data_IF_349152032892
#
_entry.id   IF_349152032892
#
_cell.length_a   1.000
_cell.length_b   1.000
_cell.length_c   1.000
_cell.angle_alpha   90.00
_cell.angle_beta   90.00
_cell.angle_gamma   90.00
#
_symmetry.space_group_name_H-M   'P 1'
#
loop_
_entity.id
_entity.type
_entity.pdbx_description
1 polymer ?
#
# COMPACT_ATOMS: atom_id res chain seq x y z
N UNK A 1 -8.33 -12.27 30.75
CA UNK A 1 -7.25 -11.89 30.04
C UNK A 1 -7.49 -12.03 28.62
N UNK A 2 -7.43 -12.09 27.82
CA UNK A 2 -8.09 -12.37 25.98
C UNK A 2 -6.22 -12.02 25.20
N UNK A 3 -5.88 -13.27 24.71
CA UNK A 3 -4.24 -13.06 23.96
C UNK A 3 -5.31 -13.09 22.42
N UNK A 4 -4.91 -12.06 21.66
CA UNK A 4 -4.32 -12.00 20.26
C UNK A 4 -3.74 -12.36 19.62
N UNK A 5 -3.41 -13.06 18.59
CA UNK A 5 -2.18 -13.07 17.60
C UNK A 5 -2.36 -11.97 16.53
N UNK A 6 -1.43 -11.28 16.09
CA UNK A 6 -1.19 -10.10 15.40
C UNK A 6 0.25 -9.61 15.20
N UNK A 7 -0.17 -9.71 13.57
CA UNK A 7 1.20 -8.68 12.83
C UNK A 7 1.96 -7.62 13.44
N UNK A 8 3.04 -7.56 13.52
CA UNK A 8 3.61 -6.26 13.97
C UNK A 8 4.82 -6.41 12.98
N UNK A 9 5.27 -4.86 12.91
CA UNK A 9 6.41 -4.56 11.83
C UNK A 9 7.58 -5.35 12.45
N UNK A 10 8.55 -6.11 11.91
CA UNK A 10 9.49 -6.52 12.55
C UNK A 10 10.07 -5.50 12.93
N UNK A 11 11.15 -5.69 14.15
CA UNK A 11 11.76 -4.75 14.82
C UNK A 11 12.92 -4.53 14.51
N UNK A 12 13.71 -5.55 13.59
CA UNK A 12 15.24 -5.29 13.18
C UNK A 12 15.14 -4.73 12.22
N UNK A 13 14.18 -5.02 10.98
CA UNK A 13 13.77 -4.53 9.73
C UNK A 13 13.57 -3.07 9.51
N UNK A 14 12.80 -3.08 10.63
CA UNK A 14 11.02 -1.98 10.68
C UNK A 14 10.12 -1.62 9.50
N UNK A 15 9.79 -2.80 9.11
CA UNK A 15 9.16 -3.15 8.06
C UNK A 15 9.86 -3.19 6.45
N UNK A 16 11.42 -2.89 6.75
CA UNK A 16 12.02 -2.89 5.29
C UNK A 16 12.23 -4.19 4.57
N UNK A 17 12.16 -5.16 5.06
CA UNK A 17 12.64 -6.28 4.73
C UNK A 17 14.07 -6.77 5.02
N UNK A 18 14.66 -5.57 4.47
CA UNK A 18 15.99 -6.08 4.17
C UNK A 18 17.49 -6.64 5.74
N UNK A 19 17.96 -7.40 5.12
CA UNK A 19 19.20 -7.62 6.14
C UNK A 19 20.16 -6.47 6.37
N UNK A 20 19.78 -5.00 5.70
CA UNK A 20 20.63 -3.97 6.06
C UNK A 20 19.29 -2.82 5.74
N UNK A 21 18.72 -2.98 6.46
CA UNK A 21 17.53 -1.48 6.73
C UNK A 21 17.93 -0.23 6.41
N UNK A 22 19.39 0.07 6.60
CA UNK A 22 19.47 1.58 6.55
C UNK A 22 20.34 1.90 5.52
N UNK A 23 20.86 0.65 4.13
CA UNK A 23 21.34 0.63 3.46
C UNK A 23 20.63 0.13 2.31
N UNK A 24 19.63 0.69 1.31
CA UNK A 24 18.65 0.31 0.54
C UNK A 24 18.58 0.86 -0.81
N UNK A 25 19.31 0.42 -1.91
CA UNK A 25 19.21 0.94 -3.13
C UNK A 25 17.67 1.35 -3.62
N UNK A 26 18.23 2.65 -3.95
CA UNK A 26 16.62 2.97 -4.68
C UNK A 26 16.02 2.01 -5.91
N UNK A 27 14.48 2.01 -6.08
CA UNK A 27 14.29 1.72 -7.16
C UNK A 27 14.16 2.12 -8.67
N UNK A 28 15.03 1.86 -9.20
CA UNK A 28 15.23 2.94 -10.74
C UNK A 28 13.93 2.60 -11.51
N UNK A 29 13.50 1.59 -11.19
CA UNK A 29 11.82 1.43 -11.91
C UNK A 29 10.87 2.13 -11.87
N UNK A 30 10.96 2.76 -10.63
CA UNK A 30 9.67 4.26 -10.75
C UNK A 30 11.04 5.60 -9.71
N UNK A 31 11.95 5.48 -9.69
CA UNK A 31 13.09 6.26 -9.48
C UNK A 31 12.89 6.60 -8.12
N UNK A 32 12.40 6.14 -6.83
CA UNK A 32 12.05 6.19 -5.66
C UNK A 32 10.58 6.30 -5.16
N UNK A 33 9.88 6.61 -6.00
CA UNK A 33 8.19 6.86 -5.89
C UNK A 33 7.66 5.81 -5.57
N UNK A 34 8.02 4.20 -5.97
CA UNK A 34 6.83 3.29 -5.43
C UNK A 34 5.99 3.26 -6.40
N UNK A 35 5.26 4.46 -7.15
CA UNK A 35 4.38 4.37 -8.18
C UNK A 35 4.50 4.75 -9.58
N UNK A 36 4.12 4.06 -10.57
CA UNK A 36 4.18 3.89 -11.85
C UNK A 36 2.94 4.97 -12.81
N UNK A 37 3.15 5.39 -12.94
CA UNK A 37 1.45 6.52 -13.90
C UNK A 37 1.79 5.95 -15.24
N UNK A 38 0.85 5.00 -15.24
CA UNK A 38 0.15 4.76 -16.63
C UNK A 38 -0.75 5.75 -17.68
N UNK A 39 0.03 6.10 -18.19
CA UNK A 39 -1.36 7.61 -19.02
C UNK A 39 -1.81 6.35 -19.88
N UNK A 40 -2.88 6.34 -19.78
CA UNK A 40 -4.06 5.60 -20.65
C UNK A 40 -4.20 6.92 -21.69
N UNK A 41 -3.67 6.57 -22.89
CA UNK A 41 -3.60 7.83 -23.69
C UNK A 41 -4.73 6.38 -25.18
N UNK A 42 -5.71 6.84 -24.90
CA UNK A 42 -6.94 5.91 -25.50
C UNK A 42 -6.53 6.53 -27.36
N UNK A 43 -5.87 7.51 -27.79
CA UNK A 43 -5.43 7.13 -29.15
C UNK A 43 -3.96 8.11 -29.53
N UNK A 44 -2.75 7.38 -29.39
CA UNK A 44 -2.32 7.68 -30.10
C UNK A 44 -0.54 6.58 -30.55
N UNK A 45 -1.33 5.51 -31.08
CA UNK A 45 -0.58 4.67 -31.66
C UNK A 45 -0.63 4.85 -33.04
N UNK A 46 0.29 5.23 -33.36
CA UNK A 46 0.52 5.87 -35.37
C UNK A 46 0.71 7.02 -35.29
N UNK A 47 1.81 7.28 -35.75
CA UNK A 47 3.09 7.79 -36.11
C UNK A 47 4.19 8.66 -35.89
N UNK A 48 5.15 8.50 -35.07
CA UNK A 48 6.63 8.96 -35.74
C UNK A 48 6.40 9.40 -37.32
N UNK A 49 6.31 10.44 -38.08
CA UNK A 49 6.31 10.41 -39.04
C UNK A 49 5.20 10.13 -40.16
N UNK A 50 4.16 11.36 -39.79
CA UNK A 50 3.40 11.10 -41.30
C UNK A 50 3.32 12.33 -41.97
N UNK A 51 3.79 13.35 -42.94
CA UNK A 51 4.39 14.26 -43.94
C UNK A 51 2.61 14.62 -44.72
N UNK A 52 1.63 13.74 -44.28
CA UNK A 52 0.28 13.81 -44.97
C UNK A 52 -1.15 13.59 -43.72
N UNK A 53 -0.95 14.32 -43.16
CA UNK A 53 -2.43 14.71 -41.96
C UNK A 53 -3.40 15.65 -43.20
N UNK A 54 -4.37 15.64 -42.86
CA UNK A 54 -5.16 16.43 -43.85
C UNK A 54 -5.70 17.81 -42.69
N UNK A 55 -6.04 18.38 -43.80
CA UNK A 55 -6.04 19.74 -43.02
C UNK A 55 -7.18 19.94 -42.07
N UNK A 56 -8.53 18.97 -42.32
CA UNK A 56 -9.45 18.43 -40.80
C UNK A 56 -8.90 17.72 -39.85
N UNK A 57 -7.80 17.46 -39.52
CA UNK A 57 -7.35 16.78 -38.69
C UNK A 57 -6.46 17.84 -37.56
N UNK A 58 -5.49 18.62 -38.72
CA UNK A 58 -4.64 19.81 -37.78
C UNK A 58 -6.25 21.04 -37.43
N UNK A 59 -7.25 20.73 -37.46
CA UNK A 59 -8.90 21.80 -37.39
C UNK A 59 -9.41 21.00 -36.07
N UNK A 60 -9.47 19.78 -36.20
CA UNK A 60 -10.15 19.10 -34.69
C UNK A 60 -9.29 19.28 -34.04
N UNK A 61 -8.08 19.15 -33.61
CA UNK A 61 -7.50 19.57 -32.15
C UNK A 61 -7.34 20.77 -31.67
N UNK A 62 -7.87 22.15 -32.85
CA UNK A 62 -7.73 23.57 -33.00
C UNK A 62 -9.43 23.97 -31.89
N UNK A 63 -10.03 23.06 -32.30
CA UNK A 63 -11.57 23.51 -31.54
C UNK A 63 -11.66 22.81 -30.18
N UNK A 64 -10.83 22.80 -29.23
CA UNK A 64 -11.40 22.73 -27.68
C UNK A 64 -11.75 21.54 -27.11
N UNK A 65 -12.00 20.88 -28.03
CA UNK A 65 -11.58 18.78 -27.37
C UNK A 65 -10.28 18.39 -27.46
N UNK A 66 -9.56 18.55 -26.30
CA UNK A 66 -8.58 17.62 -26.33
C UNK A 66 -9.26 16.60 -25.65
N UNK A 67 -8.92 15.18 -25.65
CA UNK A 67 -9.80 14.14 -25.09
C UNK A 67 -9.29 14.35 -23.42
N UNK A 68 -9.71 13.03 -23.02
CA UNK A 68 -10.03 13.01 -21.71
C UNK A 68 -8.18 12.38 -21.29
N UNK A 69 -7.44 13.05 -20.84
CA UNK A 69 -6.48 12.10 -20.18
C UNK A 69 -6.50 11.57 -18.86
N UNK A 70 -6.60 10.26 -18.81
CA UNK A 70 -7.08 9.12 -17.47
C UNK A 70 -5.18 9.19 -17.21
N UNK A 71 -4.95 9.86 -16.48
CA UNK A 71 -3.59 9.10 -15.63
C UNK A 71 -3.97 8.01 -14.08
N UNK A 72 -4.10 6.70 -14.88
CA UNK A 72 -4.15 5.73 -13.19
C UNK A 72 -2.49 5.97 -13.05
N UNK A 73 -2.74 5.78 -11.32
CA UNK A 73 -1.22 5.23 -10.83
C UNK A 73 -1.30 3.89 -10.40
N UNK A 74 -0.37 3.12 -10.22
CA UNK A 74 -0.23 1.90 -10.37
C UNK A 74 1.06 1.73 -9.31
N UNK A 75 0.22 0.53 -8.43
CA UNK A 75 2.17 0.34 -7.47
C UNK A 75 3.19 -0.20 -8.38
N UNK A 76 4.36 -0.02 -8.16
CA UNK A 76 5.51 -0.04 -8.96
C UNK A 76 6.34 -1.75 -8.58
N UNK A 77 5.77 -2.83 -9.48
CA UNK A 77 5.36 -4.08 -9.19
C UNK A 77 7.13 -4.32 -8.58
N UNK A 78 8.30 -3.77 -9.46
CA UNK A 78 9.40 -4.23 -8.59
C UNK A 78 9.67 -3.88 -7.47
N UNK A 79 9.57 -3.39 -6.89
CA UNK A 79 9.49 -2.28 -5.76
C UNK A 79 8.55 -2.88 -4.90
N UNK A 80 7.32 -3.47 -5.32
CA UNK A 80 5.87 -2.97 -4.23
C UNK A 80 5.45 -2.29 -3.91
N UNK A 81 5.77 -1.24 -4.02
CA UNK A 81 5.12 0.09 -3.73
C UNK A 81 6.71 1.22 -2.89
N UNK A 82 7.82 -0.20 -2.47
CA UNK A 82 8.29 0.59 -1.83
C UNK A 82 9.23 1.95 -2.07
N UNK A 83 9.60 1.94 -3.04
CA UNK A 83 10.96 2.92 -3.57
C UNK A 83 12.06 2.79 -3.38
N UNK A 84 12.33 1.66 -2.90
CA UNK A 84 13.75 0.84 -3.12
C UNK A 84 13.64 -0.33 -2.89
N UNK A 85 14.58 -1.44 -3.44
CA UNK A 85 15.08 -2.59 -3.42
C UNK A 85 15.63 -3.35 -2.02
N UNK A 86 14.94 -4.67 -1.74
CA UNK A 86 15.31 -5.34 -0.95
C UNK A 86 16.45 -6.57 -0.70
N UNK A 87 17.42 -6.55 -1.65
CA UNK A 87 18.39 -7.62 -2.21
C UNK A 87 18.79 -8.93 -1.44
N UNK A 88 19.13 -8.30 0.55
CA UNK A 88 19.12 -9.68 1.17
C UNK A 88 18.21 -9.03 2.50
N UNK A 89 17.36 -10.30 2.39
CA UNK A 89 16.04 -10.81 3.30
C UNK A 89 16.51 -10.45 4.48
N UNK A 90 15.67 -9.75 4.97
CA UNK A 90 16.22 -9.80 6.78
C UNK A 90 15.82 -11.07 7.51
N UNK A 91 16.78 -11.44 8.19
CA UNK A 91 16.98 -13.07 8.82
C UNK A 91 15.94 -13.47 9.95
N UNK A 92 15.47 -12.21 10.31
CA UNK A 92 14.55 -12.25 11.39
C UNK A 92 12.89 -12.49 10.83
N UNK A 93 12.30 -11.69 9.61
CA UNK A 93 11.12 -11.83 9.26
C UNK A 93 11.20 -12.77 7.51
N UNK A 94 12.57 -13.02 7.37
CA UNK A 94 12.81 -13.98 5.89
C UNK A 94 12.42 -12.95 4.65
N UNK A 95 12.06 -11.38 5.02
CA UNK A 95 11.55 -10.43 4.23
C UNK A 95 10.28 -10.33 4.15
N UNK A 96 9.29 -10.78 4.82
CA UNK A 96 7.86 -10.61 5.14
C UNK A 96 7.62 -9.54 5.54
N UNK A 97 8.35 -8.46 7.06
CA UNK A 97 8.57 -6.87 7.17
C UNK A 97 8.00 -7.08 8.19
N UNK A 98 6.77 -8.13 8.79
CA UNK A 98 6.10 -8.80 9.67
C UNK A 98 6.22 -9.68 10.31
N UNK A 99 6.16 -9.53 11.84
CA UNK A 99 6.35 -10.83 12.84
C UNK A 99 4.92 -11.15 13.67
N UNK A 100 4.99 -12.35 13.74
CA UNK A 100 3.21 -12.49 14.56
C UNK A 100 3.51 -12.30 16.22
N UNK A 101 3.27 -11.81 16.54
CA UNK A 101 2.85 -11.22 18.52
C UNK A 101 1.80 -11.42 18.81
N UNK A 102 2.13 -12.60 19.98
CA UNK A 102 0.94 -12.61 20.67
C UNK A 102 0.93 -11.64 21.83
N UNK A 103 -0.62 -10.53 21.61
CA UNK A 103 -0.63 -9.93 22.47
C UNK A 103 -1.95 -10.04 23.56
N UNK A 104 -1.64 -10.21 24.83
CA UNK A 104 -2.79 -9.71 26.13
C UNK A 104 -3.35 -8.79 26.18
N UNK A 105 -4.41 -8.65 26.80
CA UNK A 105 -5.82 -7.63 26.60
C UNK A 105 -5.88 -7.72 27.99
N UNK A 106 -6.17 -6.81 28.47
CA UNK A 106 -7.36 -6.81 29.65
C UNK A 106 -8.16 -6.13 29.51
N UNK A 107 -9.54 -7.01 29.52
CA UNK A 107 -11.02 -6.27 29.25
C UNK A 107 -11.66 -6.01 30.52
N UNK A 108 -12.43 -4.66 30.59
CA UNK A 108 -13.30 -4.16 31.55
C UNK A 108 -14.81 -4.24 31.13
N UNK A 109 -15.82 -5.12 31.02
CA UNK A 109 -16.95 -4.95 30.79
C UNK A 109 -17.81 -4.72 31.94
N UNK A 110 -18.12 -3.59 32.05
CA UNK A 110 -19.23 -3.13 32.84
C UNK A 110 -20.19 -3.48 33.49
N UNK A 111 -20.92 -3.47 34.69
CA UNK A 111 -22.30 -4.00 34.75
C UNK A 111 -23.09 -3.31 34.03
N UNK A 112 -24.19 -4.56 33.64
CA UNK A 112 -25.32 -3.84 32.69
C UNK A 112 -25.16 -3.61 31.47
N UNK A 113 -24.04 -3.68 30.76
CA UNK A 113 -23.27 -3.90 29.48
C UNK A 113 -24.40 -4.62 28.80
N UNK A 114 -24.98 -4.22 27.48
CA UNK A 114 -26.28 -4.79 27.01
C UNK A 114 -25.53 -5.83 26.13
N UNK A 115 -26.18 -6.62 24.88
CA UNK A 115 -25.72 -7.55 24.38
C UNK A 115 -25.45 -7.10 23.09
N UNK A 116 -24.12 -7.59 22.40
CA UNK A 116 -23.10 -6.78 21.14
C UNK A 116 -22.77 -5.29 21.67
N UNK A 117 -22.62 -5.19 23.47
CA UNK A 117 -21.72 -4.13 23.61
C UNK A 117 -20.35 -4.11 23.20
N UNK A 118 -19.47 -3.29 22.68
CA UNK A 118 -18.36 -2.65 21.72
C UNK A 118 -17.66 -2.09 22.45
N UNK A 119 -16.03 -2.41 22.73
CA UNK A 119 -15.42 -1.11 22.91
C UNK A 119 -13.80 -1.90 21.59
N UNK A 120 -12.80 -0.87 21.48
CA UNK A 120 -12.08 -0.72 20.42
C UNK A 120 -10.73 -0.39 21.22
N UNK A 121 -10.05 -0.99 21.07
CA UNK A 121 -8.43 -1.05 21.40
C UNK A 121 -7.72 -0.17 20.06
N UNK A 122 -7.23 1.00 19.93
CA UNK A 122 -7.22 1.65 18.99
C UNK A 122 -5.51 0.98 18.60
N UNK A 123 -5.42 1.39 16.87
CA UNK A 123 -3.78 0.92 16.71
C UNK A 123 -3.46 -0.75 16.85
N UNK A 124 -3.95 -1.55 17.67
CA UNK A 124 -3.80 -2.70 18.08
C UNK A 124 -3.89 -3.86 17.08
N UNK A 125 -4.10 -3.58 16.04
CA UNK A 125 -4.52 -4.37 14.77
C UNK A 125 -3.40 -4.93 14.05
N UNK A 126 -3.82 -5.57 13.08
CA UNK A 126 -2.62 -6.04 12.25
C UNK A 126 -1.60 -4.63 11.25
N UNK A 127 -0.34 -4.32 11.81
CA UNK A 127 0.25 -3.60 11.20
C UNK A 127 0.92 -3.91 9.85
N UNK A 128 1.00 -3.16 9.10
CA UNK A 128 1.79 -3.44 7.65
C UNK A 128 2.56 -2.04 7.19
N UNK A 129 3.95 -2.21 6.28
CA UNK A 129 4.35 -0.87 6.47
C UNK A 129 4.16 0.30 5.56
N UNK A 130 3.09 -0.51 4.58
CA UNK A 130 2.09 0.85 3.88
C UNK A 130 0.83 1.40 4.28
N UNK A 131 0.45 0.66 5.13
CA UNK A 131 -1.01 0.82 5.91
C UNK A 131 -1.27 1.29 7.46
N UNK A 132 -1.98 2.44 7.86
CA UNK A 132 -1.97 2.44 8.77
C UNK A 132 -2.83 1.12 9.62
N UNK A 133 -2.18 0.71 10.97
CA UNK A 133 -2.83 0.35 12.00
C UNK A 133 -4.37 0.08 12.30
N UNK A 134 -5.17 -1.06 12.12
CA UNK A 134 -6.24 -0.87 12.38
C UNK A 134 -6.31 -0.98 13.88
N UNK A 135 -8.24 -0.88 14.63
CA UNK A 135 -8.49 -1.59 15.45
C UNK A 135 -8.46 -2.93 15.95
N UNK A 136 -8.78 -3.16 17.20
CA UNK A 136 -8.85 -4.56 17.91
C UNK A 136 -10.11 -3.75 18.19
N UNK A 137 -11.55 -4.87 17.55
CA UNK A 137 -12.91 -4.43 18.30
C UNK A 137 -13.23 -5.68 18.80
N UNK A 138 -13.54 -5.47 20.38
CA UNK A 138 -14.40 -6.58 20.72
C UNK A 138 -15.80 -6.08 21.47
N UNK A 139 -16.15 -7.27 21.41
CA UNK A 139 -17.65 -7.75 21.28
C UNK A 139 -18.29 -8.66 22.31
N UNK A 140 -19.28 -8.14 22.68
CA UNK A 140 -19.83 -9.24 23.78
C UNK A 140 -20.99 -10.06 23.59
N UNK A 141 -20.92 -11.15 23.76
CA UNK A 141 -22.23 -11.65 23.10
C UNK A 141 -21.78 -12.69 25.04
N UNK A 142 -23.81 -12.71 25.02
CA UNK A 142 -24.08 -13.64 26.06
C UNK A 142 -25.02 -14.62 25.56
N UNK A 143 -24.29 -15.60 25.96
CA UNK A 143 -24.55 -16.99 25.70
C UNK A 143 -26.00 -17.47 26.63
#
# INVERSE_FOLDING_TARGET
NVTVSRQRLCPTCKGTGSSTPDDLPTCHMCNGRGVRLHLHEELAHQSSGSSRLNEAFRRFHRTGWRGFRQSVNSTCQTCDGMGYLSDKKCPTCGGLRTVLEEAPFTVTVPAGAPEGWQFAMQDEGNEHHFRPTGDVVFTVNSL
#
